data_IF_876923067116
#
_entry.id   IF_876923067116
#
_cell.length_a   1.000
_cell.length_b   1.000
_cell.length_c   1.000
_cell.angle_alpha   90.00
_cell.angle_beta   90.00
_cell.angle_gamma   90.00
#
_symmetry.space_group_name_H-M   'P 1'
#
loop_
_entity.id
_entity.type
_entity.pdbx_description
1 polymer ?
#
# COMPACT_ATOMS: atom_id res chain seq x y z
N UNK A 1 43.34 -57.70 -35.35
CA UNK A 1 42.04 -57.84 -34.53
C UNK A 1 41.36 -56.90 -33.81
N UNK A 2 40.16 -56.76 -33.14
CA UNK A 2 39.20 -55.99 -33.78
C UNK A 2 40.01 -55.04 -32.19
N UNK A 3 39.05 -53.39 -32.41
CA UNK A 3 38.97 -52.84 -31.61
C UNK A 3 39.70 -51.62 -30.74
N UNK A 4 39.86 -50.55 -30.67
CA UNK A 4 38.62 -49.48 -31.05
C UNK A 4 38.64 -48.02 -31.43
N UNK A 5 38.97 -47.31 -32.43
CA UNK A 5 39.44 -46.17 -32.40
C UNK A 5 38.70 -44.97 -31.77
N UNK A 6 38.90 -43.80 -30.81
CA UNK A 6 38.42 -42.48 -30.48
C UNK A 6 39.58 -41.89 -30.90
N UNK A 7 39.18 -41.13 -31.83
CA UNK A 7 39.82 -39.35 -32.66
C UNK A 7 39.58 -38.21 -31.25
N UNK A 8 40.31 -37.48 -31.59
CA UNK A 8 40.07 -36.16 -30.94
C UNK A 8 39.14 -35.77 -31.97
N UNK A 9 38.17 -34.57 -31.98
CA UNK A 9 37.66 -33.95 -32.74
C UNK A 9 37.23 -32.61 -31.99
N UNK A 10 37.87 -31.46 -32.14
CA UNK A 10 37.61 -29.94 -31.99
C UNK A 10 36.53 -29.60 -32.67
N UNK A 11 35.07 -29.23 -31.87
CA UNK A 11 33.68 -28.50 -33.01
C UNK A 11 33.72 -27.40 -32.21
N UNK A 12 33.59 -26.15 -32.67
CA UNK A 12 33.24 -25.16 -32.42
C UNK A 12 31.86 -25.05 -33.32
N UNK A 13 31.00 -24.97 -33.09
CA UNK A 13 29.78 -24.41 -33.69
C UNK A 13 28.55 -24.00 -32.61
N UNK A 14 27.62 -22.97 -33.34
CA UNK A 14 26.82 -22.38 -32.20
C UNK A 14 25.88 -22.70 -32.20
N UNK A 15 24.98 -21.56 -31.09
CA UNK A 15 23.40 -21.50 -30.82
C UNK A 15 22.54 -22.46 -31.49
N UNK A 16 21.90 -23.32 -30.54
CA UNK A 16 20.12 -22.87 -30.46
C UNK A 16 19.62 -23.52 -29.25
N UNK A 17 18.97 -22.63 -28.43
CA UNK A 17 18.01 -23.02 -27.35
C UNK A 17 16.64 -23.66 -27.32
N UNK A 18 16.01 -24.16 -26.74
CA UNK A 18 14.38 -24.04 -27.12
C UNK A 18 13.73 -24.93 -25.87
N UNK A 19 12.92 -23.99 -25.01
CA UNK A 19 12.09 -22.69 -24.95
C UNK A 19 11.69 -22.17 -23.72
N UNK A 20 11.72 -20.88 -23.37
CA UNK A 20 10.55 -20.54 -22.36
C UNK A 20 9.70 -19.90 -22.87
N UNK A 21 8.89 -20.51 -22.34
CA UNK A 21 7.20 -19.65 -22.56
C UNK A 21 7.39 -18.41 -22.03
N UNK A 22 6.88 -17.70 -22.85
CA UNK A 22 7.04 -16.19 -23.22
C UNK A 22 6.26 -15.79 -21.91
N UNK A 23 7.46 -14.74 -21.54
CA UNK A 23 6.93 -13.30 -21.15
C UNK A 23 7.42 -11.99 -21.44
N UNK A 24 6.60 -11.99 -22.81
CA UNK A 24 7.79 -10.32 -23.56
C UNK A 24 8.60 -9.12 -23.06
N UNK A 25 9.99 -9.44 -23.45
CA UNK A 25 10.74 -8.42 -22.69
C UNK A 25 10.43 -6.98 -22.93
N UNK A 26 10.90 -5.83 -21.82
CA UNK A 26 9.88 -4.59 -22.00
C UNK A 26 11.02 -3.53 -23.23
N UNK A 27 11.55 -4.25 -23.99
CA UNK A 27 12.44 -3.38 -24.89
C UNK A 27 11.24 -2.48 -25.82
N UNK A 28 11.53 -1.30 -26.04
CA UNK A 28 9.98 -0.51 -26.51
C UNK A 28 10.71 0.89 -26.69
N UNK A 29 9.33 1.74 -26.68
CA UNK A 29 9.34 3.33 -26.18
C UNK A 29 8.62 3.57 -25.03
N UNK A 30 9.31 4.47 -24.42
CA UNK A 30 9.03 4.59 -22.92
C UNK A 30 9.08 6.23 -22.80
N UNK A 31 7.88 6.98 -21.96
CA UNK A 31 8.06 8.26 -21.58
C UNK A 31 8.08 8.51 -20.41
N UNK A 32 8.83 9.79 -19.91
CA UNK A 32 9.64 10.21 -18.38
C UNK A 32 8.45 10.51 -17.96
N UNK A 33 7.73 9.65 -17.03
CA UNK A 33 6.36 9.99 -15.99
C UNK A 33 6.66 11.03 -14.70
N UNK A 34 8.36 11.17 -14.16
CA UNK A 34 8.80 11.83 -13.46
C UNK A 34 9.19 13.62 -13.82
N UNK A 35 9.11 14.66 -13.14
CA UNK A 35 9.57 16.12 -13.10
C UNK A 35 11.23 15.83 -14.02
N UNK A 36 11.92 15.16 -12.92
CA UNK A 36 12.81 14.68 -13.60
C UNK A 36 13.37 13.02 -13.23
N UNK A 37 14.13 12.44 -14.21
CA UNK A 37 14.69 11.08 -13.49
C UNK A 37 16.02 11.03 -14.19
N UNK A 38 17.04 10.70 -13.08
CA UNK A 38 18.12 10.30 -12.99
C UNK A 38 18.46 9.02 -14.08
N UNK A 39 19.32 9.58 -15.00
CA UNK A 39 20.32 8.15 -15.51
C UNK A 39 21.87 8.20 -14.84
N UNK A 40 22.05 6.74 -14.80
CA UNK A 40 23.19 6.56 -14.24
C UNK A 40 23.72 5.19 -14.74
N UNK A 41 24.98 5.17 -14.01
CA UNK A 41 26.31 4.41 -15.28
C UNK A 41 25.85 2.99 -14.31
N UNK A 42 25.06 2.62 -13.37
CA UNK A 42 25.02 1.33 -13.20
C UNK A 42 23.25 1.20 -12.49
N UNK A 43 22.49 -0.09 -12.83
CA UNK A 43 21.30 -0.29 -11.96
C UNK A 43 21.04 -0.29 -10.47
N UNK A 44 21.92 1.13 -9.77
CA UNK A 44 21.84 1.04 -8.59
C UNK A 44 21.67 2.40 -8.15
N UNK A 45 20.67 2.84 -6.96
CA UNK A 45 20.34 4.29 -6.60
C UNK A 45 21.75 4.73 -5.91
N UNK A 46 22.59 4.10 -5.90
CA UNK A 46 23.88 5.24 -5.10
C UNK A 46 24.60 4.97 -6.46
N UNK A 47 24.20 4.54 -7.43
CA UNK A 47 25.77 4.38 -8.68
C UNK A 47 25.93 6.00 -9.37
N UNK A 48 26.61 6.90 -9.93
CA UNK A 48 26.91 7.84 -10.57
C UNK A 48 26.10 8.21 -11.53
N UNK A 49 25.54 9.40 -11.35
CA UNK A 49 24.17 10.24 -12.48
C UNK A 49 25.44 10.61 -13.23
N UNK A 50 24.97 10.02 -14.75
CA UNK A 50 25.55 10.30 -16.14
C UNK A 50 24.61 11.36 -16.82
N UNK A 51 23.36 11.55 -16.53
CA UNK A 51 22.21 12.76 -17.09
C UNK A 51 21.14 12.74 -16.33
N UNK A 52 20.11 13.70 -16.98
CA UNK A 52 18.95 13.55 -16.14
C UNK A 52 17.55 13.72 -17.53
N UNK A 53 16.81 13.16 -17.23
CA UNK A 53 15.72 12.93 -18.25
C UNK A 53 14.93 14.21 -17.68
N UNK A 54 14.26 14.40 -18.21
CA UNK A 54 13.04 15.96 -18.22
C UNK A 54 11.40 15.12 -18.18
N UNK A 55 10.50 15.42 -17.42
CA UNK A 55 9.05 14.60 -17.92
C UNK A 55 7.86 14.69 -19.11
N UNK A 56 8.13 13.64 -19.90
CA UNK A 56 7.28 13.73 -21.15
C UNK A 56 8.23 13.27 -21.71
N UNK A 57 9.93 13.30 -21.62
CA UNK A 57 10.98 12.48 -22.48
C UNK A 57 11.05 11.52 -23.28
N UNK A 58 10.90 11.48 -23.99
CA UNK A 58 10.44 9.95 -24.91
C UNK A 58 12.08 9.16 -24.43
N UNK A 59 12.08 8.03 -24.35
CA UNK A 59 13.10 7.34 -23.92
C UNK A 59 12.75 5.72 -24.61
N UNK A 60 14.21 5.31 -25.31
CA UNK A 60 14.00 3.79 -25.86
C UNK A 60 14.63 2.90 -24.45
N UNK A 61 13.96 1.91 -24.21
CA UNK A 61 14.44 0.54 -23.35
C UNK A 61 14.83 -0.18 -23.79
N UNK A 62 16.74 -0.30 -23.51
CA UNK A 62 16.83 -1.60 -23.94
C UNK A 62 17.40 -3.31 -23.57
N UNK A 63 17.52 -2.86 -22.30
CA UNK A 63 17.42 -4.01 -21.00
C UNK A 63 16.57 -3.50 -19.67
N UNK A 64 16.39 -4.29 -18.73
CA UNK A 64 16.19 -4.45 -17.19
C UNK A 64 16.70 -5.37 -16.52
N UNK A 65 16.91 -4.61 -15.06
CA UNK A 65 17.57 -5.43 -13.82
C UNK A 65 17.29 -4.63 -12.93
N UNK A 66 16.40 -5.64 -12.11
CA UNK A 66 16.35 -5.39 -10.91
C UNK A 66 15.48 -3.91 -10.18
N UNK A 67 14.35 -3.56 -10.88
CA UNK A 67 13.60 -2.56 -11.81
C UNK A 67 13.93 -1.10 -12.00
N UNK A 68 15.34 -1.24 -12.65
CA UNK A 68 16.25 -0.23 -13.32
C UNK A 68 15.74 -0.71 -14.82
N UNK A 69 15.99 0.10 -15.81
CA UNK A 69 15.99 -0.20 -17.01
C UNK A 69 17.06 0.75 -18.25
N UNK A 70 17.48 -0.13 -18.67
CA UNK A 70 18.48 0.96 -19.51
C UNK A 70 17.98 1.89 -20.69
N UNK A 71 18.20 2.87 -20.62
CA UNK A 71 17.42 3.87 -21.27
C UNK A 71 18.46 4.61 -22.29
N UNK A 72 18.43 4.83 -23.78
CA UNK A 72 18.51 6.32 -24.37
C UNK A 72 18.04 7.35 -24.71
N UNK A 73 17.87 8.27 -24.78
CA UNK A 73 17.43 9.61 -25.60
C UNK A 73 18.24 10.82 -25.53
N UNK A 74 18.38 11.11 -26.82
CA UNK A 74 19.52 11.91 -27.48
C UNK A 74 20.93 11.00 -27.01
N UNK A 75 21.17 12.06 -26.70
CA UNK A 75 22.86 11.27 -26.55
C UNK A 75 23.41 10.70 -25.06
N UNK A 76 22.31 10.82 -24.26
CA UNK A 76 22.28 10.38 -22.75
C UNK A 76 22.07 8.91 -22.84
N UNK A 77 22.81 7.78 -22.21
CA UNK A 77 22.51 6.42 -22.15
C UNK A 77 23.21 6.33 -20.91
N UNK A 78 22.08 5.12 -20.35
CA UNK A 78 22.30 4.98 -18.61
C UNK A 78 21.14 3.86 -17.95
N UNK A 79 20.82 3.68 -17.50
CA UNK A 79 20.24 3.15 -16.29
C UNK A 79 19.18 4.02 -14.91
N UNK A 80 17.69 3.85 -15.33
CA UNK A 80 16.88 4.94 -15.25
C UNK A 80 15.94 3.57 -14.09
N UNK A 81 15.29 4.36 -12.91
CA UNK A 81 14.33 3.27 -12.35
C UNK A 81 13.04 3.56 -12.99
N UNK A 82 12.47 2.17 -13.62
CA UNK A 82 11.57 1.51 -14.52
C UNK A 82 10.76 2.10 -14.19
N UNK A 83 10.05 2.43 -12.98
CA UNK A 83 8.54 2.62 -12.39
C UNK A 83 8.29 4.34 -12.51
N UNK A 84 9.60 5.05 -13.26
CA UNK A 84 8.96 6.65 -13.57
C UNK A 84 9.17 6.51 -15.14
N UNK A 85 9.33 5.35 -16.02
CA UNK A 85 9.00 5.33 -16.68
C UNK A 85 7.12 4.86 -17.32
N UNK A 86 6.57 4.92 -18.58
CA UNK A 86 5.26 4.78 -18.93
C UNK A 86 5.81 4.15 -20.25
N UNK A 87 5.18 3.19 -20.93
CA UNK A 87 4.88 2.64 -21.70
C UNK A 87 4.04 3.93 -22.78
N UNK A 88 5.14 4.28 -24.16
CA UNK A 88 4.29 4.89 -24.99
C UNK A 88 3.44 4.29 -25.93
N UNK A 89 2.69 4.31 -26.37
CA UNK A 89 1.60 3.48 -26.91
C UNK A 89 1.72 4.77 -28.34
N UNK A 90 2.35 3.17 -29.32
CA UNK A 90 2.67 3.92 -30.62
C UNK A 90 1.74 4.53 -31.60
N UNK A 91 2.05 6.58 -31.05
CA UNK A 91 1.72 7.26 -31.86
C UNK A 91 2.73 8.37 -32.30
N UNK A 92 3.07 8.82 -33.24
CA UNK A 92 4.34 9.04 -33.76
C UNK A 92 4.99 10.71 -33.24
N UNK A 93 6.27 11.03 -32.87
CA UNK A 93 6.43 12.18 -32.50
C UNK A 93 6.33 13.33 -33.66
N UNK A 94 6.10 14.22 -33.17
CA UNK A 94 5.57 15.71 -34.24
C UNK A 94 5.58 16.74 -32.62
N UNK A 95 6.62 18.01 -33.57
CA UNK A 95 7.56 19.27 -33.00
C UNK A 95 6.51 20.30 -33.38
N UNK A 96 7.37 21.27 -31.64
CA UNK A 96 7.40 22.61 -31.86
C UNK A 96 5.62 23.17 -31.44
N UNK A 97 6.30 24.45 -30.83
CA UNK A 97 5.49 25.74 -31.16
C UNK A 97 3.72 26.25 -30.00
N UNK A 98 3.87 27.29 -29.02
CA UNK A 98 3.30 27.90 -28.80
C UNK A 98 2.13 28.83 -29.06
N UNK A 99 0.89 28.96 -28.32
CA UNK A 99 -0.10 29.21 -28.45
C UNK A 99 -1.38 29.28 -27.62
N UNK A 100 -1.81 30.69 -26.78
CA UNK A 100 -2.22 30.76 -25.41
C UNK A 100 -3.99 30.14 -25.73
N UNK A 101 -4.08 30.19 -24.27
CA UNK A 101 -5.50 30.18 -23.79
C UNK A 101 -6.70 29.89 -24.56
N UNK A 102 -7.29 29.06 -24.30
CA UNK A 102 -8.94 28.69 -23.83
C UNK A 102 -9.42 28.01 -22.92
N UNK A 103 -9.79 28.09 -21.46
CA UNK A 103 -10.21 27.58 -20.50
C UNK A 103 -11.08 26.34 -21.15
N UNK A 104 -11.06 25.46 -20.82
CA UNK A 104 -12.46 24.22 -20.66
C UNK A 104 -12.52 23.66 -19.05
N UNK A 105 -13.64 24.41 -18.61
CA UNK A 105 -14.05 24.41 -17.17
C UNK A 105 -14.20 22.75 -16.84
N UNK A 106 -13.14 21.94 -16.31
CA UNK A 106 -13.02 20.38 -15.80
C UNK A 106 -14.13 21.19 -14.21
N UNK A 107 -15.15 20.50 -14.16
CA UNK A 107 -16.31 19.95 -13.48
C UNK A 107 -15.75 20.36 -11.72
N UNK A 108 -15.78 21.71 -11.37
CA UNK A 108 -15.58 21.65 -10.10
C UNK A 108 -15.94 20.68 -9.10
N UNK A 109 -15.24 19.58 -8.02
CA UNK A 109 -15.64 18.95 -7.37
C UNK A 109 -15.93 19.26 -6.00
N UNK A 110 -17.17 18.95 -5.06
CA UNK A 110 -17.42 19.47 -3.68
C UNK A 110 -16.20 18.36 -2.85
N UNK A 111 -15.72 18.65 -1.58
CA UNK A 111 -14.60 18.42 -1.12
C UNK A 111 -14.61 19.16 0.44
N UNK A 112 -13.77 18.31 1.71
CA UNK A 112 -14.04 19.62 2.84
C UNK A 112 -12.74 18.99 3.17
N UNK A 113 -12.17 19.97 4.22
CA UNK A 113 -10.79 20.17 4.85
C UNK A 113 -10.94 18.72 6.07
N UNK A 114 -9.83 17.56 5.65
CA UNK A 114 -9.72 17.10 6.90
C UNK A 114 -8.60 17.07 7.83
N UNK A 115 -8.19 18.69 8.08
CA UNK A 115 -7.38 18.67 9.40
C UNK A 115 -7.35 20.38 9.91
N UNK A 116 -6.91 20.04 11.37
CA UNK A 116 -7.28 21.63 12.03
C UNK A 116 -5.85 22.68 11.47
N UNK A 117 -6.64 23.79 11.28
CA UNK A 117 -5.88 24.92 10.94
C UNK A 117 -4.93 24.02 9.65
N UNK A 118 -5.31 23.93 8.66
CA UNK A 118 -4.23 23.40 7.08
C UNK A 118 -4.09 24.54 6.62
N UNK A 119 -3.12 24.39 6.26
CA UNK A 119 -2.86 26.32 5.37
C UNK A 119 -2.74 26.31 4.18
N UNK A 120 -3.59 27.60 3.92
CA UNK A 120 -3.36 27.81 1.77
C UNK A 120 -2.47 28.64 1.29
N UNK A 121 -2.05 28.11 0.30
CA UNK A 121 -0.70 28.49 -0.03
C UNK A 121 -1.12 29.44 -1.44
N UNK A 122 0.02 30.26 -1.80
CA UNK A 122 -0.04 30.89 -3.42
C UNK A 122 0.35 29.60 -4.36
N UNK A 123 0.90 28.74 -4.06
CA UNK A 123 1.16 27.56 -5.26
C UNK A 123 1.44 26.49 -4.45
N UNK A 124 1.47 24.87 -5.36
CA UNK A 124 1.73 24.06 -4.74
C UNK A 124 2.83 23.62 -3.87
N UNK A 125 3.23 23.62 -2.95
CA UNK A 125 4.55 23.18 -2.12
C UNK A 125 4.38 23.91 -0.87
N UNK A 126 5.40 23.11 0.05
CA UNK A 126 5.13 23.94 1.39
C UNK A 126 6.37 25.59 1.21
N UNK A 127 7.29 25.54 0.20
CA UNK A 127 8.02 26.99 -0.14
C UNK A 127 7.43 27.93 -0.32
N UNK A 128 5.73 27.69 -0.98
CA UNK A 128 5.19 28.95 -1.14
C UNK A 128 4.26 29.59 0.30
N UNK A 129 3.78 30.75 -0.09
CA UNK A 129 3.70 31.91 0.68
C UNK A 129 2.33 31.42 1.48
N UNK A 130 2.14 31.57 2.75
CA UNK A 130 0.86 31.34 3.05
C UNK A 130 -0.29 32.28 3.43
N UNK A 131 -0.92 31.94 2.76
CA UNK A 131 -2.04 33.02 2.90
C UNK A 131 -3.62 32.68 3.55
N UNK A 132 -3.43 31.86 4.56
CA UNK A 132 -5.11 31.85 5.03
C UNK A 132 -4.70 30.62 5.59
N UNK A 133 -5.64 30.02 5.98
CA UNK A 133 -5.80 28.60 6.81
C UNK A 133 -7.49 27.77 6.57
N UNK A 134 -7.36 26.67 6.93
CA UNK A 134 -8.82 26.46 6.65
C UNK A 134 -9.13 25.18 7.82
N UNK A 135 -9.74 25.16 8.64
CA UNK A 135 -10.33 24.02 9.51
C UNK A 135 -11.08 23.20 9.19
N UNK A 136 -10.61 21.88 10.23
CA UNK A 136 -11.38 20.75 9.82
C UNK A 136 -13.25 20.74 9.80
N UNK A 137 -13.36 20.41 8.44
CA UNK A 137 -14.72 20.11 8.33
C UNK A 137 -15.29 21.44 7.32
N UNK A 138 -14.11 22.61 6.99
CA UNK A 138 -14.63 23.44 6.07
C UNK A 138 -14.51 23.17 4.21
N UNK A 139 -16.04 23.36 4.04
CA UNK A 139 -16.23 23.39 2.82
C UNK A 139 -15.54 23.72 1.73
N UNK A 140 -15.47 22.91 0.79
CA UNK A 140 -14.01 23.36 -0.39
C UNK A 140 -14.59 22.46 -1.66
N UNK A 141 -13.85 23.49 -2.49
CA UNK A 141 -14.24 23.50 -4.16
C UNK A 141 -12.95 23.21 -4.30
N UNK A 142 -12.44 21.99 -5.11
CA UNK A 142 -11.28 21.55 -6.00
C UNK A 142 -11.68 21.67 -7.07
N UNK A 143 -10.61 23.05 -7.58
CA UNK A 143 -10.35 23.56 -8.49
C UNK A 143 -9.08 22.66 -9.41
N UNK A 144 -8.13 22.37 -8.97
CA UNK A 144 -7.39 21.53 -9.93
C UNK A 144 -6.53 20.90 -8.67
N UNK A 145 -5.66 20.01 -9.20
CA UNK A 145 -4.80 19.14 -8.68
C UNK A 145 -3.01 19.06 -9.56
N UNK A 146 -2.58 19.20 -8.57
CA UNK A 146 -0.98 18.76 -9.18
C UNK A 146 0.04 18.48 -7.82
N UNK A 147 0.58 17.63 -8.00
CA UNK A 147 1.66 16.83 -7.50
C UNK A 147 1.68 16.69 -5.70
N UNK A 148 -0.14 16.40 -5.50
CA UNK A 148 -0.31 15.59 -4.36
C UNK A 148 -0.62 17.34 -3.53
N UNK A 149 -1.00 18.41 -4.33
CA UNK A 149 -1.38 19.47 -3.69
C UNK A 149 -3.02 19.61 -4.85
N UNK A 150 -3.74 20.21 -4.03
CA UNK A 150 -5.01 20.68 -4.16
C UNK A 150 -5.30 22.21 -4.35
N UNK A 151 -5.55 22.98 -5.61
CA UNK A 151 -6.10 23.77 -5.58
C UNK A 151 -7.81 24.29 -5.32
N UNK A 152 -7.81 24.70 -4.28
CA UNK A 152 -9.42 24.52 -3.35
C UNK A 152 -9.74 26.34 -3.41
N UNK A 153 -11.14 26.32 -3.25
CA UNK A 153 -11.99 27.58 -3.29
C UNK A 153 -12.73 27.44 -1.97
N UNK A 154 -12.59 28.23 -1.07
CA UNK A 154 -12.87 28.28 0.24
C UNK A 154 -14.57 28.86 0.54
N UNK A 155 -15.33 28.72 1.28
CA UNK A 155 -16.76 29.15 1.35
C UNK A 155 -16.65 30.91 1.40
N UNK A 156 -15.73 31.71 2.22
CA UNK A 156 -15.76 32.74 2.07
C UNK A 156 -15.81 33.22 0.54
N UNK A 157 -14.87 32.09 -0.02
CA UNK A 157 -14.37 33.19 -1.66
C UNK A 157 -12.82 32.43 -1.98
N UNK A 158 -11.81 32.66 -1.06
CA UNK A 158 -10.14 32.33 -0.72
C UNK A 158 -10.31 31.07 -1.96
N UNK A 159 -9.41 31.26 -2.86
CA UNK A 159 -8.73 30.57 -3.43
C UNK A 159 -6.97 30.40 -3.37
N UNK A 160 -6.87 29.04 -3.10
CA UNK A 160 -5.84 28.74 -2.75
C UNK A 160 -4.90 27.23 -2.51
N UNK A 161 -4.21 26.59 -2.73
CA UNK A 161 -3.84 25.57 -2.53
C UNK A 161 -3.34 24.77 -1.45
N UNK A 162 -3.72 23.87 -0.98
CA UNK A 162 -3.02 23.06 0.31
C UNK A 162 -2.96 21.51 -0.61
N UNK A 163 -2.02 20.88 0.37
CA UNK A 163 -1.88 19.23 0.28
C UNK A 163 -3.01 18.97 0.52
N UNK A 164 -3.29 17.91 -0.67
CA UNK A 164 -4.34 16.99 -0.75
C UNK A 164 -4.50 15.88 -0.16
N UNK A 165 -3.37 15.61 0.84
CA UNK A 165 -3.78 14.94 2.22
C UNK A 165 -4.67 15.40 2.91
N UNK A 166 -5.27 16.80 2.72
CA UNK A 166 -6.23 16.94 3.54
C UNK A 166 -7.62 17.80 3.07
N UNK A 167 -7.60 17.43 1.53
CA UNK A 167 -8.51 17.44 1.11
C UNK A 167 -9.30 16.22 0.78
N UNK A 168 -10.58 15.89 1.65
CA UNK A 168 -11.36 14.46 1.38
C UNK A 168 -12.98 14.61 0.59
N UNK A 169 -12.87 13.69 -0.39
CA UNK A 169 -14.27 14.01 -1.25
C UNK A 169 -15.30 13.94 -0.39
N UNK A 170 -16.22 14.71 -0.69
CA UNK A 170 -17.68 14.51 -0.35
C UNK A 170 -18.57 13.46 -0.50
N UNK A 171 -18.20 12.65 -1.09
CA UNK A 171 -18.50 11.13 -0.72
C UNK A 171 -18.24 10.53 0.78
N UNK A 172 -16.99 10.74 1.06
CA UNK A 172 -16.89 10.49 2.35
C UNK A 172 -17.22 11.29 3.75
N UNK A 173 -18.19 12.61 3.11
CA UNK A 173 -18.50 13.48 4.18
C UNK A 173 -20.16 13.26 4.57
N UNK A 174 -20.90 12.90 3.44
CA UNK A 174 -22.01 12.73 3.56
C UNK A 174 -22.53 11.23 3.83
N UNK A 175 -21.62 10.43 3.92
CA UNK A 175 -21.44 8.98 4.45
C UNK A 175 -21.43 9.27 6.13
N UNK A 176 -20.28 10.08 6.68
CA UNK A 176 -20.16 10.83 8.38
C UNK A 176 -21.41 11.90 8.71
N UNK A 177 -21.88 12.60 7.80
CA UNK A 177 -22.78 13.48 8.12
C UNK A 177 -24.32 12.47 8.35
N UNK A 178 -24.36 11.11 7.90
CA UNK A 178 -25.40 10.70 7.60
C UNK A 178 -25.48 9.75 9.13
N UNK A 179 -24.36 9.28 9.79
CA UNK A 179 -24.28 8.56 10.87
C UNK A 179 -24.31 9.56 11.97
N UNK A 180 -24.16 10.67 12.03
CA UNK A 180 -24.70 11.31 13.75
C UNK A 180 -26.23 11.21 14.16
N UNK A 181 -26.84 10.56 13.14
CA UNK A 181 -28.58 10.65 13.26
C UNK A 181 -29.03 9.48 13.87
N UNK A 182 -27.91 8.16 14.10
CA UNK A 182 -28.27 6.66 14.58
C UNK A 182 -27.93 6.69 15.94
N UNK A 183 -28.41 6.99 16.64
CA UNK A 183 -28.63 7.25 18.30
C UNK A 183 -27.72 6.26 18.94
N UNK A 184 -27.11 6.21 20.20
CA UNK A 184 -26.70 5.47 20.63
C UNK A 184 -28.00 4.14 21.32
N UNK A 185 -27.40 3.29 21.36
CA UNK A 185 -27.52 2.21 22.47
C UNK A 185 -26.29 0.75 22.21
N UNK A 186 -25.74 0.62 23.40
CA UNK A 186 -25.23 -0.41 23.79
C UNK A 186 -24.59 -1.94 23.47
N UNK A 187 -23.88 -2.01 23.48
CA UNK A 187 -23.06 -3.16 23.18
C UNK A 187 -22.92 -4.24 21.97
N UNK A 188 -22.52 -3.05 20.51
CA UNK A 188 -23.03 -4.44 19.51
C UNK A 188 -21.93 -3.20 18.78
N UNK A 189 -21.40 -4.52 17.51
CA UNK A 189 -20.10 -4.12 16.63
C UNK A 189 -20.89 -3.45 15.44
N UNK A 190 -22.49 -3.43 14.99
CA UNK A 190 -23.00 -2.58 14.23
C UNK A 190 -22.90 -0.82 14.59
N UNK A 191 -22.28 -0.71 13.29
CA UNK A 191 -21.59 1.01 13.36
C UNK A 191 -20.48 1.17 13.58
N UNK A 192 -20.21 0.33 14.24
CA UNK A 192 -18.70 0.45 14.26
C UNK A 192 -17.90 0.94 13.37
N UNK A 193 -17.01 1.82 13.54
CA UNK A 193 -15.88 1.73 12.31
C UNK A 193 -14.74 1.25 13.00
N UNK A 194 -14.04 0.13 11.96
CA UNK A 194 -13.27 -1.13 12.37
C UNK A 194 -12.08 -0.70 11.48
N UNK A 195 -10.67 -0.36 11.62
CA UNK A 195 -9.72 -0.25 10.53
C UNK A 195 -8.95 -1.62 10.63
N UNK A 196 -9.12 -1.96 9.46
CA UNK A 196 -8.04 -3.35 8.90
C UNK A 196 -6.81 -2.98 8.50
N UNK A 197 -5.83 -3.40 8.94
CA UNK A 197 -4.51 -3.44 8.01
C UNK A 197 -3.41 -4.44 7.85
N UNK A 198 -4.00 -4.48 6.66
CA UNK A 198 -2.76 -5.77 5.85
C UNK A 198 -1.64 -5.41 5.89
N UNK A 199 -0.27 -6.14 6.86
CA UNK A 199 0.81 -5.62 6.65
C UNK A 199 1.33 -5.71 5.30
N UNK A 200 2.52 -5.00 5.03
CA UNK A 200 3.28 -4.74 3.84
C UNK A 200 2.59 -4.18 2.98
N UNK A 201 3.13 -4.98 1.68
CA UNK A 201 2.42 -4.88 0.41
C UNK A 201 3.36 -4.28 -0.90
N UNK A 202 3.04 -4.07 -1.88
CA UNK A 202 4.19 -3.78 -2.94
C UNK A 202 5.21 -4.45 -3.18
N UNK A 203 6.18 -3.24 -3.11
CA UNK A 203 7.74 -3.83 -2.90
C UNK A 203 8.12 -4.67 -1.59
N UNK A 204 7.27 -4.64 -0.90
CA UNK A 204 7.54 -5.26 0.39
C UNK A 204 7.22 -6.67 0.52
N UNK A 205 7.51 -7.42 1.18
CA UNK A 205 7.05 -9.03 0.02
C UNK A 205 6.57 -9.39 2.21
N UNK A 206 7.31 -8.85 3.38
CA UNK A 206 6.98 -9.67 4.11
C UNK A 206 7.87 -10.48 4.29
N UNK A 207 7.82 -11.47 5.36
CA UNK A 207 8.26 -12.43 5.58
C UNK A 207 8.13 -13.69 4.05
N UNK A 208 9.05 -14.35 3.34
CA UNK A 208 8.85 -15.47 2.48
C UNK A 208 9.15 -16.67 3.22
N UNK A 209 8.04 -17.19 3.40
CA UNK A 209 7.96 -19.15 3.84
C UNK A 209 9.15 -19.96 3.31
N UNK A 210 9.83 -20.68 4.32
CA UNK A 210 10.23 -21.51 4.13
C UNK A 210 10.61 -22.37 2.98
N UNK A 211 9.29 -23.76 2.96
CA UNK A 211 8.79 -24.53 2.09
C UNK A 211 8.63 -24.16 1.40
N UNK A 212 7.74 -23.45 1.06
CA UNK A 212 7.09 -22.96 -0.29
C UNK A 212 6.84 -21.66 -0.85
N UNK A 213 8.02 -20.77 -0.34
CA UNK A 213 8.15 -19.07 -0.60
C UNK A 213 6.91 -18.52 -0.72
N UNK A 214 5.84 -18.70 0.26
CA UNK A 214 4.42 -17.92 0.60
C UNK A 214 5.16 -16.49 0.66
N UNK A 215 4.69 -15.81 0.38
CA UNK A 215 4.39 -13.98 0.09
C UNK A 215 3.83 -13.61 1.64
N UNK A 216 4.02 -13.19 2.80
CA UNK A 216 3.10 -12.66 4.03
C UNK A 216 1.94 -11.84 3.37
N UNK A 217 2.84 -10.55 2.61
CA UNK A 217 1.70 -9.56 1.98
C UNK A 217 0.90 -10.12 0.75
N UNK A 218 0.65 -11.77 0.67
CA UNK A 218 -0.82 -12.17 -0.16
C UNK A 218 -1.12 -12.35 1.21
N UNK A 219 -0.81 -13.47 1.97
CA UNK A 219 -2.05 -14.07 3.14
C UNK A 219 -2.33 -13.35 3.94
N UNK A 220 -1.63 -11.98 4.13
CA UNK A 220 -2.57 -10.38 5.13
C UNK A 220 -3.36 -9.85 4.20
N UNK A 221 -2.75 -9.91 2.85
CA UNK A 221 -4.09 -8.94 2.17
C UNK A 221 -5.59 -9.98 2.17
N UNK A 222 -5.48 -11.45 1.72
CA UNK A 222 -6.49 -12.55 1.86
C UNK A 222 -7.05 -12.36 2.83
N UNK A 223 -6.49 -12.98 3.70
CA UNK A 223 -7.55 -13.05 5.34
C UNK A 223 -7.75 -11.75 5.54
N UNK A 224 -7.53 -10.44 5.55
CA UNK A 224 -8.03 -8.95 5.62
C UNK A 224 -8.88 -8.92 5.09
N UNK A 225 -9.18 -9.19 3.48
CA UNK A 225 -10.50 -9.36 3.01
C UNK A 225 -11.69 -9.97 3.38
N UNK A 226 -11.46 -11.51 4.20
CA UNK A 226 -12.00 -12.19 4.73
C UNK A 226 -13.09 -11.47 6.37
N UNK A 227 -11.79 -11.26 6.87
CA UNK A 227 -12.19 -9.96 7.93
C UNK A 227 -12.94 -8.58 7.68
N UNK A 228 -13.04 -8.04 6.67
CA UNK A 228 -13.32 -6.95 6.37
C UNK A 228 -15.13 -7.26 5.96
N UNK A 229 -14.84 -8.43 4.87
CA UNK A 229 -16.29 -8.66 4.42
C UNK A 229 -17.90 -9.30 5.29
N UNK A 230 -17.01 -9.95 6.51
CA UNK A 230 -17.39 -10.54 7.67
C UNK A 230 -18.05 -9.54 8.39
N UNK A 231 -17.48 -8.44 9.38
CA UNK A 231 -17.50 -7.60 9.93
C UNK A 231 -18.83 -6.26 9.19
N UNK A 232 -18.67 -6.30 7.82
CA UNK A 232 -19.47 -5.31 7.19
C UNK A 232 -20.78 -6.33 6.66
N UNK A 233 -20.74 -7.33 7.29
CA UNK A 233 -22.23 -8.48 6.91
C UNK A 233 -23.09 -8.25 8.44
N UNK A 234 -21.94 -7.46 9.46
CA UNK A 234 -22.18 -7.83 10.58
C UNK A 234 -22.98 -5.92 11.09
N UNK A 235 -23.09 -5.25 10.08
CA UNK A 235 -23.20 -4.10 10.36
C UNK A 235 -22.02 -3.05 10.43
N UNK A 236 -20.93 -3.39 10.86
CA UNK A 236 -19.65 -2.35 11.43
C UNK A 236 -19.10 -1.52 9.67
N UNK A 237 -18.49 -0.35 10.34
CA UNK A 237 -17.82 0.14 8.41
C UNK A 237 -16.36 -0.02 8.80
N UNK A 238 -15.93 -0.86 7.48
CA UNK A 238 -15.02 -1.11 7.49
C UNK A 238 -13.78 -0.28 6.55
N UNK A 239 -12.71 0.15 7.32
CA UNK A 239 -12.36 0.50 6.35
C UNK A 239 -10.59 -0.41 6.04
N UNK A 240 -10.03 -0.46 4.92
CA UNK A 240 -8.70 -1.46 4.60
C UNK A 240 -7.47 -0.35 4.44
N UNK A 241 -6.09 -0.44 5.28
CA UNK A 241 -5.58 0.59 4.65
C UNK A 241 -4.62 0.24 3.32
N UNK A 242 -4.81 -0.99 3.13
CA UNK A 242 -4.28 -1.58 1.60
C UNK A 242 -5.73 -2.27 0.79
N UNK A 243 -6.30 -2.65 -0.18
CA UNK A 243 -6.71 -3.40 -0.54
C UNK A 243 -6.14 -4.03 -2.07
N UNK A 244 -4.92 -3.88 -2.76
CA UNK A 244 -4.66 -4.11 -3.39
C UNK A 244 -3.16 -4.27 -3.17
N UNK A 245 -2.47 -5.65 -3.25
CA UNK A 245 -1.03 -5.71 -3.74
C UNK A 245 -0.30 -4.85 -4.12
N UNK A 246 -0.14 -4.16 -5.20
CA UNK A 246 0.59 -2.43 -5.68
C UNK A 246 0.65 -1.62 -4.44
N UNK A 247 -0.36 -1.75 -3.55
CA UNK A 247 -0.36 -0.19 -2.27
C UNK A 247 0.77 -0.99 -1.18
N UNK A 248 1.59 0.06 -0.89
CA UNK A 248 2.77 -0.44 0.08
C UNK A 248 2.45 1.47 0.81
N UNK A 249 1.08 1.92 1.77
CA UNK A 249 1.39 2.44 2.66
C UNK A 249 2.47 2.50 3.54
N UNK A 250 2.27 3.63 4.04
CA UNK A 250 3.67 4.03 5.20
C UNK A 250 2.98 3.09 6.31
N UNK A 251 3.67 2.80 7.47
CA UNK A 251 3.80 2.46 8.82
C UNK A 251 2.74 3.72 9.41
N UNK A 252 3.41 4.86 9.15
CA UNK A 252 2.42 6.50 9.69
C UNK A 252 1.10 6.74 9.02
N UNK A 253 1.06 6.13 7.61
CA UNK A 253 -0.09 6.03 6.62
C UNK A 253 -1.43 5.27 7.35
N UNK A 254 -0.57 4.33 7.62
CA UNK A 254 -1.80 3.56 8.66
C UNK A 254 -2.42 3.85 9.46
N UNK A 255 -1.30 4.19 10.09
CA UNK A 255 -2.04 4.99 11.25
C UNK A 255 -3.42 6.08 11.28
N UNK A 256 -2.67 6.87 10.31
CA UNK A 256 -3.32 8.55 9.75
C UNK A 256 -4.97 7.91 9.76
N UNK A 257 -4.92 6.69 8.81
CA UNK A 257 -5.83 6.26 8.49
C UNK A 257 -7.09 5.58 9.22
N UNK A 258 -6.79 4.99 10.52
CA UNK A 258 -7.31 5.20 11.75
C UNK A 258 -7.97 6.22 11.93
N UNK A 259 -7.17 7.07 12.60
CA UNK A 259 -7.64 8.36 12.88
C UNK A 259 -8.53 9.50 12.15
N UNK A 260 -8.02 9.67 11.17
CA UNK A 260 -8.62 10.06 10.19
C UNK A 260 -10.48 9.69 10.10
N UNK A 261 -10.16 8.00 10.45
CA UNK A 261 -11.70 7.81 10.05
C UNK A 261 -12.54 7.41 11.24
N UNK A 262 -11.52 7.93 12.58
CA UNK A 262 -12.66 7.94 13.85
C UNK A 262 -12.27 6.86 14.28
N UNK A 263 -11.98 5.52 14.08
CA UNK A 263 -11.77 4.52 14.23
C UNK A 263 -12.69 4.41 15.61
N UNK A 264 -13.31 2.93 15.68
CA UNK A 264 -13.63 2.77 17.27
C UNK A 264 -12.12 1.55 17.80
N UNK A 265 -12.22 0.69 16.77
CA UNK A 265 -11.25 -0.49 16.55
C UNK A 265 -10.13 -0.41 15.40
N UNK A 266 -8.82 -0.62 15.78
CA UNK A 266 -7.69 -1.14 14.29
C UNK A 266 -7.61 -2.33 14.34
N UNK A 267 -6.91 -3.26 13.52
CA UNK A 267 -5.95 -4.57 13.58
C UNK A 267 -5.08 -4.68 12.74
N UNK A 268 -4.30 -4.79 12.69
CA UNK A 268 -3.06 -5.45 11.81
C UNK A 268 -2.65 -6.53 12.11
N UNK A 269 -2.61 -7.42 10.79
CA UNK A 269 -2.87 -8.78 10.16
C UNK A 269 -1.40 -9.01 9.61
N UNK A 270 -0.92 -9.96 9.90
CA UNK A 270 0.34 -10.76 10.39
C UNK A 270 0.89 -11.90 10.57
N UNK A 271 1.92 -12.71 9.40
CA UNK A 271 2.30 -13.70 9.50
C UNK A 271 3.78 -13.52 10.37
N UNK A 272 4.32 -14.51 11.27
CA UNK A 272 5.30 -14.26 11.90
C UNK A 272 6.64 -14.75 11.24
N UNK A 273 7.58 -14.58 11.99
CA UNK A 273 8.75 -15.18 11.40
C UNK A 273 9.96 -15.15 12.52
N UNK A 274 10.68 -16.15 12.98
CA UNK A 274 11.82 -16.33 13.84
C UNK A 274 12.31 -17.15 13.65
N UNK A 275 13.70 -17.30 13.75
CA UNK A 275 15.03 -17.63 13.14
C UNK A 275 15.35 -19.31 14.05
N UNK A 276 14.07 -19.09 15.37
CA UNK A 276 14.20 -20.49 15.87
C UNK A 276 13.12 -21.07 15.62
N UNK A 277 13.09 -22.37 15.70
CA UNK A 277 11.76 -23.35 14.94
C UNK A 277 10.59 -23.01 16.13
N UNK A 278 9.76 -21.76 15.91
CA UNK A 278 8.77 -21.40 16.52
C UNK A 278 7.46 -21.53 16.07
N UNK A 279 6.54 -21.79 16.29
CA UNK A 279 5.08 -22.28 15.76
C UNK A 279 3.78 -21.09 16.61
N UNK A 280 2.85 -21.16 15.79
CA UNK A 280 1.85 -20.91 16.65
C UNK A 280 1.31 -19.55 16.51
N UNK A 281 -0.06 -19.09 17.05
CA UNK A 281 -0.36 -17.94 16.74
C UNK A 281 0.11 -16.43 17.83
N UNK A 282 0.18 -15.57 17.42
CA UNK A 282 0.40 -14.03 18.86
C UNK A 282 -0.13 -13.30 18.75
N UNK A 283 -0.76 -12.64 19.71
CA UNK A 283 -1.12 -11.04 19.51
C UNK A 283 -0.68 -10.40 20.80
N UNK A 284 -0.58 -8.84 19.83
CA UNK A 284 0.62 -7.96 20.33
C UNK A 284 -0.59 -6.66 20.85
N UNK A 285 -0.42 -6.15 21.63
CA UNK A 285 -0.50 -4.99 22.33
C UNK A 285 0.39 -3.79 22.61
N UNK A 286 0.54 -2.12 22.53
CA UNK A 286 1.33 -1.63 23.12
C UNK A 286 0.86 -1.31 24.69
N UNK A 287 -0.24 -0.27 24.80
CA UNK A 287 -0.72 0.01 25.84
C UNK A 287 -1.93 -0.65 26.32
N UNK A 288 -1.28 -1.12 27.91
CA UNK A 288 -2.09 -2.20 28.86
C UNK A 288 -3.91 -1.46 28.74
N UNK A 289 -3.65 0.02 28.87
CA UNK A 289 -5.46 0.72 29.22
C UNK A 289 -5.63 0.81 28.10
N UNK A 290 -5.18 0.73 26.77
CA UNK A 290 -5.86 1.30 25.90
C UNK A 290 -5.96 -0.10 24.97
N UNK A 291 -4.93 -0.96 24.90
CA UNK A 291 -5.01 -1.98 23.73
C UNK A 291 -5.13 -3.42 24.23
N UNK A 292 -4.72 -3.64 25.50
CA UNK A 292 -4.62 -5.08 26.13
C UNK A 292 -6.43 -5.83 26.04
N UNK A 293 -7.33 -5.16 26.10
CA UNK A 293 -8.39 -5.77 26.02
C UNK A 293 -9.21 -6.13 24.94
N UNK A 294 -8.85 -5.33 23.81
CA UNK A 294 -9.05 -5.61 22.37
C UNK A 294 -7.92 -6.86 22.07
N UNK A 295 -6.82 -6.56 22.24
CA UNK A 295 -5.88 -7.33 22.21
C UNK A 295 -6.06 -9.17 22.72
N UNK A 296 -6.93 -8.86 23.76
CA UNK A 296 -7.45 -10.30 24.88
C UNK A 296 -8.27 -10.84 24.12
N UNK A 297 -9.46 -10.12 23.79
CA UNK A 297 -10.72 -10.28 23.06
C UNK A 297 -10.65 -11.39 21.89
N UNK A 298 -9.36 -10.61 20.87
CA UNK A 298 -9.16 -11.06 19.36
C UNK A 298 -8.56 -12.93 19.99
N UNK A 299 -7.31 -12.73 20.98
CA UNK A 299 -6.68 -14.18 20.98
C UNK A 299 -7.32 -14.87 21.91
N UNK A 300 -8.55 -14.48 22.35
CA UNK A 300 -9.33 -15.50 23.24
C UNK A 300 -10.36 -16.22 21.83
N UNK A 301 -10.40 -15.49 20.86
CA UNK A 301 -11.43 -16.34 20.11
C UNK A 301 -9.98 -16.72 19.01
N UNK A 302 -8.54 -16.78 18.72
CA UNK A 302 -8.20 -17.13 17.75
C UNK A 302 -7.69 -18.52 18.24
N UNK A 303 -7.39 -18.84 20.26
CA UNK A 303 -6.63 -19.95 20.35
C UNK A 303 -7.44 -20.69 20.21
N UNK A 304 -8.43 -20.93 20.10
CA UNK A 304 -9.87 -21.58 20.27
C UNK A 304 -9.98 -22.29 18.75
N UNK A 305 -9.98 -22.03 17.88
CA UNK A 305 -10.69 -21.73 16.24
C UNK A 305 -9.29 -22.12 15.10
N UNK A 306 -8.37 -21.26 15.73
CA UNK A 306 -7.39 -21.50 14.51
C UNK A 306 -6.61 -22.71 13.93
N UNK A 307 -6.52 -23.48 14.99
CA UNK A 307 -6.15 -25.32 14.79
C UNK A 307 -4.36 -24.88 15.20
N UNK A 308 -3.87 -23.60 15.09
CA UNK A 308 -2.37 -23.53 15.97
C UNK A 308 -2.24 -23.36 17.21
N UNK A 309 -1.65 -23.84 17.86
CA UNK A 309 -1.09 -23.25 19.41
C UNK A 309 -1.16 -21.86 19.29
N UNK A 310 -1.34 -21.23 20.64
CA UNK A 310 -1.82 -19.62 21.00
C UNK A 310 -0.02 -19.79 21.58
N UNK A 311 0.14 -18.71 21.22
CA UNK A 311 1.28 -18.22 22.32
C UNK A 311 1.14 -16.95 23.06
N UNK A 312 -0.23 -17.20 23.25
CA UNK A 312 -0.60 -15.97 24.16
C UNK A 312 -1.06 -14.27 23.25
N UNK A 313 -1.01 -13.15 24.27
CA UNK A 313 -0.43 -11.93 24.36
C UNK A 313 0.51 -11.64 24.05
N UNK A 314 1.00 -10.19 23.63
CA UNK A 314 2.63 -10.04 24.34
C UNK A 314 2.83 -8.07 24.32
N UNK A 315 3.30 -7.63 24.68
CA UNK A 315 3.42 -6.01 24.39
C UNK A 315 4.75 -6.36 23.26
N UNK A 316 4.42 -4.77 22.71
CA UNK A 316 4.99 -5.01 21.39
C UNK A 316 5.07 -3.91 20.93
N UNK A 317 6.69 -3.02 20.90
CA UNK A 317 6.50 -1.79 20.55
C UNK A 317 6.27 -1.67 18.79
N UNK A 318 5.21 -2.09 18.24
CA UNK A 318 4.92 -1.32 16.84
C UNK A 318 4.58 -0.13 16.53
N UNK A 319 4.84 0.61 15.76
CA UNK A 319 4.28 1.84 14.94
C UNK A 319 2.82 1.85 14.61
N UNK A 320 2.18 1.36 14.38
CA UNK A 320 0.76 1.09 14.36
C UNK A 320 -0.08 0.85 15.41
N UNK A 321 0.77 0.32 16.66
CA UNK A 321 0.39 0.40 17.48
C UNK A 321 0.68 1.22 18.49
N UNK A 322 1.97 1.40 18.61
CA UNK A 322 2.62 2.63 19.47
C UNK A 322 1.83 4.34 19.24
N UNK A 323 1.68 4.34 18.07
CA UNK A 323 1.13 5.69 17.36
C UNK A 323 0.11 6.08 16.87
N UNK A 324 -0.88 5.15 17.17
CA UNK A 324 -2.30 5.31 17.27
C UNK A 324 -3.30 5.07 17.92
N UNK A 325 -3.73 6.45 18.36
CA UNK A 325 -4.36 7.05 19.41
C UNK A 325 -6.26 5.63 19.18
N UNK A 326 -6.23 5.23 18.62
CA UNK A 326 -7.38 3.88 18.74
C UNK A 326 -7.27 2.79 19.40
N UNK A 327 -8.14 2.18 19.74
CA UNK A 327 -7.57 0.79 20.46
C UNK A 327 -7.50 -0.25 19.36
N UNK A 328 -5.65 -0.64 19.50
CA UNK A 328 -5.19 -1.39 18.65
C UNK A 328 -4.73 -3.08 18.93
N UNK A 329 -4.63 -3.91 17.98
CA UNK A 329 -3.99 -5.32 17.89
C UNK A 329 -3.32 -5.51 17.14
N UNK A 330 -2.62 -6.28 16.69
CA UNK A 330 -1.40 -6.39 15.47
C UNK A 330 -1.48 -8.38 15.87
N UNK A 331 -1.99 -8.82 15.32
CA UNK A 331 -2.27 -10.35 15.30
C UNK A 331 -1.29 -11.02 13.89
N UNK A 332 -0.44 -11.58 14.78
CA UNK A 332 0.50 -13.04 13.99
C UNK A 332 -0.43 -14.24 14.03
N UNK A 333 -0.55 -14.30 12.38
CA UNK A 333 -1.67 -15.78 12.29
C UNK A 333 -0.69 -17.09 12.44
N UNK A 334 0.01 -17.39 12.54
CA UNK A 334 1.60 -18.31 12.27
C UNK A 334 2.47 -18.03 11.72
N UNK A 335 3.71 -18.73 12.13
CA UNK A 335 5.08 -18.29 11.54
C UNK A 335 5.22 -19.05 10.55
N UNK A 336 5.73 -18.30 9.52
CA UNK A 336 6.29 -18.64 8.15
C UNK A 336 7.61 -18.84 7.71
N UNK A 337 8.24 -19.22 8.66
CA UNK A 337 9.59 -19.43 8.96
C UNK A 337 9.74 -20.97 9.38
N UNK A 338 8.37 -21.25 9.82
CA UNK A 338 7.95 -22.90 10.37
C UNK A 338 6.77 -23.55 9.18
N UNK A 339 7.93 -25.08 8.97
CA UNK A 339 7.16 -25.25 7.37
C UNK A 339 5.31 -26.20 7.92
N UNK A 340 5.40 -26.38 9.53
CA UNK A 340 3.75 -27.03 9.32
C UNK A 340 3.01 -25.87 9.51
N UNK A 341 3.77 -24.60 9.95
CA UNK A 341 2.76 -23.77 10.23
C UNK A 341 2.54 -22.72 8.72
N UNK A 342 2.91 -22.87 7.82
CA UNK A 342 3.43 -22.56 6.52
C UNK A 342 2.41 -22.96 5.63
N UNK A 343 2.38 -24.60 5.71
CA UNK A 343 1.43 -25.04 4.91
C UNK A 343 0.24 -24.84 5.48
N UNK A 344 -0.06 -24.90 6.94
CA UNK A 344 -1.59 -25.31 7.76
C UNK A 344 -2.13 -23.43 7.00
N UNK A 345 -2.00 -22.17 7.29
CA UNK A 345 -1.74 -20.69 6.69
C UNK A 345 -1.82 -20.11 5.58
N UNK A 346 -1.62 -21.44 4.40
CA UNK A 346 -1.85 -21.09 2.66
C UNK A 346 -3.31 -21.38 2.87
N UNK A 347 -3.99 -22.57 3.74
CA UNK A 347 -5.19 -22.84 3.05
C UNK A 347 -5.91 -21.99 3.49
N UNK A 348 -7.28 -22.20 2.43
CA UNK A 348 -8.15 -21.36 2.49
C UNK A 348 -9.24 -21.51 3.77
N UNK A 349 -9.07 -22.97 4.31
CA UNK A 349 -9.99 -23.18 5.46
C UNK A 349 -9.06 -22.82 6.59
N UNK A 350 -8.05 -22.07 6.74
CA UNK A 350 -7.49 -21.82 7.60
C UNK A 350 -7.55 -20.00 8.18
N UNK A 351 -7.66 -19.59 6.93
CA UNK A 351 -7.27 -18.05 6.79
C UNK A 351 -9.31 -17.75 7.11
N UNK A 352 -10.37 -18.61 6.69
CA UNK A 352 -11.40 -18.35 7.19
C UNK A 352 -11.61 -18.77 8.38
N UNK A 353 -10.78 -19.79 9.43
CA UNK A 353 -10.96 -19.81 10.49
C UNK A 353 -10.70 -18.23 11.48
N UNK A 354 -9.40 -18.55 11.09
CA UNK A 354 -8.88 -16.85 11.56
C UNK A 354 -9.65 -15.60 11.34
N UNK A 355 -9.95 -15.47 10.04
CA UNK A 355 -10.92 -14.48 9.71
C UNK A 355 -12.36 -14.38 10.76
N UNK A 356 -13.16 -15.82 11.02
CA UNK A 356 -14.09 -15.94 11.83
C UNK A 356 -13.80 -15.50 13.26
N UNK A 357 -12.47 -16.07 14.14
CA UNK A 357 -11.98 -15.81 15.14
C UNK A 357 -11.47 -14.21 15.68
N UNK A 358 -11.30 -13.52 14.58
CA UNK A 358 -10.90 -11.97 15.07
C UNK A 358 -12.53 -11.03 14.63
N UNK A 359 -13.28 -11.55 13.65
CA UNK A 359 -14.88 -11.16 14.04
C UNK A 359 -14.82 -11.32 14.98
N UNK A 360 -14.96 -12.27 15.75
CA UNK A 360 -16.15 -12.82 17.06
C UNK A 360 -15.16 -12.35 17.87
N UNK A 361 -13.82 -12.20 18.14
CA UNK A 361 -13.33 -11.19 19.18
C UNK A 361 -13.58 -10.04 19.10
N UNK A 362 -13.54 -9.11 17.74
CA UNK A 362 -14.25 -7.67 17.84
C UNK A 362 -15.70 -7.72 18.40
N UNK A 363 -16.86 -8.85 17.74
CA UNK A 363 -18.01 -8.59 19.20
C UNK A 363 -17.66 -8.82 20.37
N UNK A 364 -17.11 -9.38 21.32
CA UNK A 364 -16.30 -9.53 22.56
C UNK A 364 -16.28 -8.09 22.91
N UNK A 365 -15.44 -7.87 22.48
CA UNK A 365 -14.80 -6.55 22.32
C UNK A 365 -15.76 -5.27 22.59
N UNK A 366 -16.80 -5.24 21.54
CA UNK A 366 -18.16 -3.78 21.64
C UNK A 366 -18.89 -4.31 22.74
N UNK A 367 -19.18 -5.67 22.59
CA UNK A 367 -20.58 -6.38 24.42
C UNK A 367 -19.51 -5.86 24.97
#
# INVERSE_FOLDING_TARGET
MRRSLFGALVFALLLTGPQTGEAAGSSGVYRVAADSLNVREEPDGKARVVGVLKARTIVRVSDDQYGWVKVKAGETTGWAAGHYLKKADGAAVADASSGKSTSRAKSARSAASLGDSVRLRKGPGTGYEVIGSVNKGDRLTVLESEDGWKRVRTADGTVGWMSGQYVGSAANIEAVSAVKNVSSRTGSIRGKVIVIDPGHGGSDPGMIGTKHETLEKDLTLSTSVLVADRLRTLGAQVIMTRTKDSQKPALSERVRISEMAGADAFVSIHFNSSEQDTSGSLTFYYSKQKDERLARAIEGRLSQRIGLKSNGISFGDFHVLRENDTPSALVELGFLSNASDEEIVRTKSYQRKAAAAIVEGFKDYFE
#
